data_IF_614808535299
#
_entry.id   IF_614808535299
#
_cell.length_a   1.000
_cell.length_b   1.000
_cell.length_c   1.000
_cell.angle_alpha   90.00
_cell.angle_beta   90.00
_cell.angle_gamma   90.00
#
_symmetry.space_group_name_H-M   'P 1'
#
loop_
_entity.id
_entity.type
_entity.pdbx_description
1 polymer ?
#
# COMPACT_ATOMS: atom_id res chain seq x y z
N UNK A 1 7.60 -18.30 -16.35
CA UNK A 1 7.21 -16.64 -15.50
C UNK A 1 8.25 -16.67 -14.78
N UNK A 2 9.13 -15.36 -15.47
CA UNK A 2 10.17 -14.91 -14.95
C UNK A 2 10.48 -13.69 -15.73
N UNK A 3 9.89 -12.80 -15.43
CA UNK A 3 10.27 -11.57 -15.64
C UNK A 3 9.67 -10.26 -14.60
N UNK A 4 10.27 -10.19 -13.41
CA UNK A 4 9.56 -9.36 -12.22
C UNK A 4 8.88 -8.10 -12.90
N UNK A 5 7.76 -8.44 -12.00
CA UNK A 5 6.09 -8.02 -12.31
C UNK A 5 6.45 -6.44 -11.75
N UNK A 6 6.93 -5.91 -12.56
CA UNK A 6 7.32 -4.23 -12.64
C UNK A 6 6.17 -3.92 -11.98
N UNK A 7 5.06 -3.70 -12.21
CA UNK A 7 3.86 -3.26 -11.17
C UNK A 7 4.14 -3.76 -10.02
N UNK A 8 3.97 -5.04 -9.56
CA UNK A 8 3.95 -5.52 -8.08
C UNK A 8 4.91 -4.85 -7.37
N UNK A 9 6.47 -5.12 -8.05
CA UNK A 9 7.44 -3.90 -7.59
C UNK A 9 6.96 -2.48 -7.07
N UNK A 10 6.54 -1.71 -8.26
CA UNK A 10 6.13 -0.90 -7.98
C UNK A 10 5.04 -0.44 -7.24
N UNK A 11 3.71 -1.44 -7.13
CA UNK A 11 3.05 -1.46 -5.49
C UNK A 11 4.00 -1.74 -4.17
N UNK A 12 4.60 -2.34 -3.90
CA UNK A 12 5.29 -2.75 -3.11
C UNK A 12 6.03 -1.78 -2.80
N UNK A 13 6.56 -1.04 -3.63
CA UNK A 13 7.75 0.44 -3.35
C UNK A 13 7.02 1.26 -2.89
N UNK A 14 5.54 1.18 -3.49
CA UNK A 14 4.47 2.66 -2.76
C UNK A 14 4.47 2.47 -1.66
N UNK A 15 3.97 1.17 -0.86
CA UNK A 15 3.29 0.46 -0.08
C UNK A 15 4.58 1.17 1.09
N UNK A 16 5.60 0.48 0.80
CA UNK A 16 6.62 0.74 1.89
C UNK A 16 6.93 2.18 2.41
N UNK A 17 6.83 2.83 0.80
CA UNK A 17 7.11 4.03 1.18
C UNK A 17 6.08 5.14 1.93
N UNK A 18 4.92 4.43 1.42
CA UNK A 18 3.65 5.16 2.61
C UNK A 18 3.90 4.82 3.66
N UNK A 19 4.06 3.47 3.97
CA UNK A 19 4.36 2.71 5.86
C UNK A 19 5.28 3.64 6.52
N UNK A 20 6.26 3.97 5.36
CA UNK A 20 7.47 4.77 5.82
C UNK A 20 7.17 6.25 6.12
N UNK A 21 6.61 6.66 5.50
CA UNK A 21 5.87 8.27 5.70
C UNK A 21 4.97 8.58 7.00
N UNK A 22 4.21 7.71 6.84
CA UNK A 22 3.17 7.66 7.95
C UNK A 22 4.16 7.28 9.31
N UNK A 23 4.51 6.13 9.30
CA UNK A 23 5.44 6.22 10.48
C UNK A 23 6.19 7.25 11.49
N UNK A 24 6.94 8.11 10.16
CA UNK A 24 7.85 9.16 10.03
C UNK A 24 6.62 9.97 11.09
N UNK A 25 5.71 10.15 10.33
CA UNK A 25 4.76 11.57 10.81
C UNK A 25 4.55 11.36 11.75
N UNK A 26 4.07 10.13 12.44
CA UNK A 26 3.33 9.90 13.64
C UNK A 26 4.43 9.99 14.67
N UNK A 27 6.14 9.61 14.46
CA UNK A 27 7.05 9.83 15.19
C UNK A 27 7.35 11.17 15.61
N UNK A 28 6.89 12.29 14.06
CA UNK A 28 7.18 13.71 14.73
C UNK A 28 6.38 14.01 15.16
N UNK A 29 5.28 14.09 15.18
CA UNK A 29 3.61 14.23 16.20
C UNK A 29 4.02 13.92 17.51
N UNK A 30 4.64 12.86 17.33
CA UNK A 30 4.78 12.14 19.11
C UNK A 30 5.75 13.02 20.16
N UNK A 31 6.46 14.06 19.11
CA UNK A 31 7.98 14.44 20.05
C UNK A 31 6.72 16.16 19.72
N UNK A 32 5.43 16.49 19.67
CA UNK A 32 5.54 18.23 19.76
C UNK A 32 4.06 18.24 20.53
N UNK A 33 4.34 19.27 21.38
CA UNK A 33 3.60 19.41 23.14
C UNK A 33 2.22 19.77 22.73
N UNK A 34 2.13 20.49 21.42
CA UNK A 34 0.62 20.65 21.42
C UNK A 34 0.10 19.90 20.01
N UNK A 35 -0.95 19.22 19.76
CA UNK A 35 -0.98 18.14 18.97
C UNK A 35 -2.34 19.33 18.35
N UNK A 36 -1.70 19.66 16.86
CA UNK A 36 -2.82 20.61 16.16
C UNK A 36 -3.68 20.12 15.26
N UNK A 37 -5.22 20.32 15.09
CA UNK A 37 -6.28 19.38 14.10
C UNK A 37 -5.69 19.51 12.72
N UNK A 38 -5.07 20.56 12.16
CA UNK A 38 -4.34 20.15 11.56
C UNK A 38 -3.16 18.92 11.23
N UNK A 39 -2.49 19.04 11.95
CA UNK A 39 -1.50 17.50 12.04
C UNK A 39 -2.37 16.18 12.12
N UNK A 40 -3.94 16.37 12.66
CA UNK A 40 -4.63 15.02 13.15
C UNK A 40 -5.00 14.71 11.53
N UNK A 41 -5.30 15.85 10.38
CA UNK A 41 -5.98 15.76 9.31
C UNK A 41 -5.21 14.72 8.44
N UNK A 42 -3.72 15.73 8.60
CA UNK A 42 -2.95 15.64 7.68
C UNK A 42 -1.93 13.69 8.24
N UNK A 43 -2.09 13.26 9.03
CA UNK A 43 -2.22 11.80 9.86
C UNK A 43 -3.43 11.28 9.31
N UNK A 44 -4.57 11.53 9.26
CA UNK A 44 -5.90 10.72 8.51
C UNK A 44 -5.55 10.42 6.97
N UNK A 45 -5.32 11.53 6.60
CA UNK A 45 -4.94 11.18 5.09
C UNK A 45 -3.47 10.55 4.61
N UNK A 46 -2.80 10.29 5.57
CA UNK A 46 -1.80 9.40 5.14
C UNK A 46 -2.23 8.39 5.37
N UNK A 47 -2.71 8.11 6.82
CA UNK A 47 -3.13 6.32 6.95
C UNK A 47 -4.27 5.93 5.69
N UNK A 48 -5.54 6.93 5.36
CA UNK A 48 -5.84 6.84 4.32
C UNK A 48 -5.16 6.00 2.71
N UNK A 49 -4.20 7.04 2.36
CA UNK A 49 -3.17 6.69 1.10
C UNK A 49 -2.53 5.04 1.97
N UNK A 50 -2.52 4.95 2.93
CA UNK A 50 -1.53 3.83 3.44
C UNK A 50 -2.61 2.65 3.07
N UNK A 51 -3.98 2.63 3.32
CA UNK A 51 -5.06 1.82 3.02
C UNK A 51 -5.19 1.61 1.85
N UNK A 52 -5.14 2.36 0.83
CA UNK A 52 -5.51 2.18 -0.52
C UNK A 52 -4.23 1.62 -0.89
N UNK A 53 -2.97 2.24 -1.02
CA UNK A 53 -1.96 1.42 -1.67
C UNK A 53 -1.93 0.08 -1.03
N UNK A 54 -2.54 -0.68 0.13
CA UNK A 54 -2.65 -1.93 0.57
C UNK A 54 -3.60 -2.77 -0.24
N UNK A 55 -4.96 -1.76 -0.54
CA UNK A 55 -6.03 -2.59 -1.18
C UNK A 55 -5.45 -2.94 -2.63
N UNK A 56 -5.26 -1.81 -3.13
CA UNK A 56 -4.76 -2.07 -4.88
C UNK A 56 -3.66 -3.06 -4.98
N UNK A 57 -2.81 -3.15 -3.86
CA UNK A 57 -1.51 -4.38 -3.87
C UNK A 57 -2.72 -5.31 -3.80
N UNK A 58 -3.26 -5.72 -3.03
CA UNK A 58 -4.28 -6.87 -2.78
C UNK A 58 -5.46 -7.19 -4.03
N UNK A 59 -6.50 -6.35 -4.47
CA UNK A 59 -6.56 -6.79 -5.71
C UNK A 59 -5.14 -6.59 -6.77
N UNK A 60 -4.52 -6.61 -7.16
CA UNK A 60 -3.51 -7.22 -8.19
C UNK A 60 -3.14 -8.77 -7.99
N UNK A 61 -2.89 -8.63 -6.59
CA UNK A 61 -2.70 -9.98 -6.41
C UNK A 61 -3.44 -11.04 -6.34
N UNK A 62 -5.04 -10.61 -6.21
CA UNK A 62 -6.57 -11.58 -6.35
C UNK A 62 -6.28 -11.47 -7.78
N UNK A 63 -5.83 -10.88 -8.71
CA UNK A 63 -5.96 -10.44 -10.47
C UNK A 63 -5.13 -11.47 -10.58
N UNK A 64 -3.74 -11.71 -10.59
CA UNK A 64 -3.56 -12.71 -10.94
C UNK A 64 -3.22 -14.11 -10.65
N UNK A 65 -3.73 -14.15 -9.46
CA UNK A 65 -4.17 -15.49 -9.20
C UNK A 65 -5.10 -16.13 -9.43
N UNK A 66 -5.98 -15.10 -10.21
CA UNK A 66 -8.04 -15.22 -10.90
C UNK A 66 -7.14 -15.88 -12.60
N UNK A 67 -6.31 -14.92 -13.11
CA UNK A 67 -5.60 -15.42 -14.05
C UNK A 67 -5.22 -16.57 -14.54
N UNK A 68 -4.05 -17.07 -13.27
CA UNK A 68 -3.19 -18.54 -13.24
C UNK A 68 -4.37 -19.10 -13.17
N UNK A 69 -5.22 -19.36 -11.93
CA UNK A 69 -6.47 -20.09 -12.11
C UNK A 69 -7.25 -20.62 -13.44
N UNK A 70 -7.86 -19.58 -14.27
CA UNK A 70 -8.23 -19.55 -15.01
C UNK A 70 -7.58 -20.19 -16.34
N UNK A 71 -6.12 -19.93 -16.47
CA UNK A 71 -5.25 -20.98 -17.74
C UNK A 71 -5.46 -22.17 -17.67
N UNK A 72 -5.19 -22.31 -15.78
CA UNK A 72 -5.40 -23.81 -15.41
C UNK A 72 -6.54 -24.57 -15.59
N UNK A 73 -7.38 -24.07 -15.26
CA UNK A 73 -9.01 -24.55 -15.79
C UNK A 73 -9.26 -24.45 -17.07
N UNK A 74 -8.70 -23.64 -17.89
CA UNK A 74 -9.00 -24.19 -19.34
C UNK A 74 -8.12 -24.81 -19.82
N UNK A 75 -7.21 -25.71 -19.48
CA UNK A 75 -6.45 -26.76 -19.94
C UNK A 75 -6.75 -27.84 -19.71
N UNK A 76 -7.43 -28.02 -18.62
CA UNK A 76 -8.12 -29.19 -17.55
C UNK A 76 -9.33 -29.25 -18.61
#
# INVERSE_FOLDING_TARGET
MSSNDLLQRQLSTQQSRTHHDAYQFAKEMSGESSFNVADMYAFQNQLQDMSNAGWASSQYTQFKFGIRKSIIDAIN
#
